data_IF_415468591171
#
_entry.id   IF_415468591171
#
_cell.length_a   1.000
_cell.length_b   1.000
_cell.length_c   1.000
_cell.angle_alpha   90.00
_cell.angle_beta   90.00
_cell.angle_gamma   90.00
#
_symmetry.space_group_name_H-M   'P 1'
#
loop_
_entity.id
_entity.type
_entity.pdbx_description
1 polymer ?
#
# COMPACT_ATOMS: atom_id res chain seq x y z
N UNK A 1 11.34 22.21 -10.60
CA UNK A 1 11.74 20.80 -10.57
C UNK A 1 12.31 19.99 -9.18
N UNK A 2 11.73 19.49 -9.04
CA UNK A 2 12.48 18.31 -7.71
C UNK A 2 13.24 16.85 -7.73
N UNK A 3 14.06 16.55 -7.30
CA UNK A 3 14.50 15.47 -7.46
C UNK A 3 15.25 15.02 -5.96
N UNK A 4 14.68 13.56 -5.75
CA UNK A 4 14.72 13.16 -4.38
C UNK A 4 15.46 11.59 -4.46
N UNK A 5 16.38 11.35 -3.64
CA UNK A 5 17.03 10.04 -3.27
C UNK A 5 16.88 10.01 -1.82
N UNK A 6 16.43 8.91 -1.36
CA UNK A 6 16.41 8.61 -0.03
C UNK A 6 17.02 6.89 0.25
N UNK A 7 17.34 6.65 1.34
CA UNK A 7 17.69 5.16 1.78
C UNK A 7 17.01 5.55 3.01
N UNK A 8 16.38 3.50 3.48
CA UNK A 8 16.68 3.40 4.85
C UNK A 8 16.89 2.05 4.86
N UNK A 9 17.25 1.65 5.97
CA UNK A 9 17.88 0.45 6.44
C UNK A 9 17.39 0.58 7.95
N UNK A 10 16.31 -0.65 8.33
CA UNK A 10 15.83 -1.07 9.60
C UNK A 10 16.13 -2.14 9.98
N UNK A 11 16.86 -2.67 11.09
CA UNK A 11 16.69 -3.49 11.73
C UNK A 11 15.44 -3.80 12.21
N UNK A 12 15.01 -5.39 13.26
CA UNK A 12 14.24 -5.70 14.01
C UNK A 12 14.79 -5.60 15.37
N UNK A 13 14.06 -5.53 16.38
CA UNK A 13 14.52 -5.66 18.05
C UNK A 13 14.58 -6.76 18.17
N UNK A 14 13.95 -7.76 17.28
CA UNK A 14 14.18 -9.43 17.92
C UNK A 14 14.69 -10.11 16.26
N UNK A 15 15.84 -11.37 17.04
CA UNK A 15 16.37 -11.54 15.98
C UNK A 15 16.99 -12.92 16.85
N UNK A 16 18.22 -13.81 16.06
CA UNK A 16 18.59 -14.89 16.82
C UNK A 16 20.18 -14.03 16.69
N UNK A 17 21.07 -14.93 17.83
CA UNK A 17 22.23 -14.15 18.15
C UNK A 17 22.49 -13.91 16.82
N UNK A 18 23.09 -12.98 16.69
CA UNK A 18 24.75 -12.92 15.07
C UNK A 18 23.36 -12.38 13.54
N UNK A 19 21.51 -12.52 14.01
CA UNK A 19 21.00 -12.40 12.98
C UNK A 19 19.90 -11.88 13.00
N UNK A 20 19.26 -10.51 12.90
CA UNK A 20 18.39 -9.96 12.98
C UNK A 20 17.63 -9.46 11.48
N UNK A 21 16.40 -9.90 11.59
CA UNK A 21 15.18 -9.41 10.34
C UNK A 21 16.13 -8.00 9.77
N UNK A 22 16.00 -7.68 8.54
CA UNK A 22 16.43 -6.61 7.69
C UNK A 22 15.85 -5.79 6.85
N UNK A 23 14.87 -4.57 6.84
CA UNK A 23 14.92 -3.90 5.85
C UNK A 23 15.68 -3.17 5.14
N UNK A 24 15.87 -3.27 3.89
CA UNK A 24 16.51 -2.19 2.96
C UNK A 24 15.44 -1.46 2.02
N UNK A 25 15.56 -0.12 2.06
CA UNK A 25 14.41 0.82 1.34
C UNK A 25 15.27 1.89 0.70
N UNK A 26 14.92 1.76 -0.92
CA UNK A 26 15.69 2.81 -1.98
C UNK A 26 14.09 3.77 -2.61
N UNK A 27 14.05 4.80 -2.28
CA UNK A 27 13.29 5.53 -2.55
C UNK A 27 14.04 6.61 -3.76
N UNK A 28 13.30 6.77 -5.10
CA UNK A 28 13.64 7.95 -6.11
C UNK A 28 12.27 8.78 -6.27
N UNK A 29 11.91 9.71 -6.37
CA UNK A 29 11.80 10.83 -6.78
C UNK A 29 11.90 12.08 -7.98
N UNK A 30 10.95 12.43 -8.67
CA UNK A 30 10.80 13.51 -9.78
C UNK A 30 10.07 13.68 -9.68
N UNK A 31 10.01 15.38 -10.22
CA UNK A 31 8.53 16.15 -9.96
C UNK A 31 8.97 17.10 -10.70
N UNK A 32 8.35 17.36 -11.79
CA UNK A 32 9.19 18.69 -12.45
C UNK A 32 7.35 19.52 -13.44
N UNK A 33 7.61 20.55 -13.48
CA UNK A 33 6.85 21.08 -14.43
C UNK A 33 7.17 22.11 -15.55
N UNK A 34 7.21 22.19 -16.72
CA UNK A 34 7.43 22.79 -17.99
C UNK A 34 6.86 23.97 -18.39
N UNK A 35 6.60 24.97 -18.79
CA UNK A 35 6.20 26.04 -20.03
C UNK A 35 6.98 25.36 -21.16
N UNK A 36 6.03 25.22 -22.04
CA UNK A 36 6.53 24.13 -23.32
C UNK A 36 6.15 25.56 -24.22
N UNK A 37 5.42 26.20 -24.03
CA UNK A 37 4.99 27.31 -25.18
C UNK A 37 4.38 28.73 -24.47
N UNK A 38 4.69 29.67 -24.96
CA UNK A 38 4.12 30.85 -24.37
C UNK A 38 3.49 31.68 -24.88
N UNK A 39 2.08 32.43 -25.07
CA UNK A 39 1.46 33.07 -25.82
C UNK A 39 1.12 34.43 -25.44
N UNK A 40 2.04 35.69 -25.33
CA UNK A 40 1.69 36.59 -24.87
C UNK A 40 2.08 36.14 -23.45
N UNK A 41 1.38 37.02 -22.52
CA UNK A 41 1.43 36.72 -21.20
C UNK A 41 0.92 35.56 -20.26
N UNK A 42 0.48 34.40 -21.46
CA UNK A 42 -0.58 33.25 -21.33
C UNK A 42 1.28 31.86 -21.21
N UNK A 43 0.62 31.29 -20.27
CA UNK A 43 1.82 30.09 -19.99
C UNK A 43 0.69 28.82 -21.06
N UNK A 44 0.69 29.12 -22.31
CA UNK A 44 -0.20 28.54 -23.18
C UNK A 44 -0.22 27.17 -23.17
N UNK A 45 1.07 26.24 -23.30
CA UNK A 45 0.98 24.81 -23.00
C UNK A 45 2.07 24.85 -21.80
N UNK A 46 1.70 24.01 -20.78
CA UNK A 46 2.49 23.04 -19.56
C UNK A 46 2.24 21.91 -19.94
N UNK A 47 3.66 21.11 -19.13
CA UNK A 47 3.72 19.42 -18.90
C UNK A 47 4.28 19.56 -17.95
N UNK A 48 3.91 18.17 -17.14
CA UNK A 48 4.53 17.97 -15.90
C UNK A 48 4.47 16.45 -15.66
N UNK A 49 5.26 15.99 -14.82
CA UNK A 49 5.64 14.66 -14.06
C UNK A 49 5.50 14.52 -13.03
N UNK A 50 4.91 13.54 -12.57
CA UNK A 50 6.07 12.74 -10.83
C UNK A 50 5.48 11.72 -10.99
N UNK A 51 7.33 11.15 -10.72
CA UNK A 51 7.58 9.74 -10.71
C UNK A 51 8.20 9.49 -9.35
N UNK A 52 7.29 8.31 -8.36
CA UNK A 52 7.56 7.73 -7.82
C UNK A 52 8.61 6.46 -7.63
N UNK A 53 9.66 5.86 -7.31
CA UNK A 53 9.58 4.73 -7.34
C UNK A 53 10.44 4.24 -6.23
N UNK A 54 10.18 3.04 -5.61
CA UNK A 54 10.29 2.38 -4.37
C UNK A 54 11.00 0.84 -4.70
N UNK A 55 11.89 0.74 -4.42
CA UNK A 55 12.59 -0.55 -3.84
C UNK A 55 12.48 -0.77 -2.60
N UNK A 56 12.01 -2.39 -1.73
CA UNK A 56 12.53 -2.32 -0.48
C UNK A 56 12.44 -3.68 -0.22
N UNK A 57 13.69 -4.40 0.08
CA UNK A 57 14.24 -5.88 0.39
C UNK A 57 13.85 -6.10 1.92
N UNK A 58 13.37 -6.96 2.33
CA UNK A 58 13.13 -7.63 3.52
C UNK A 58 13.80 -8.86 3.77
N UNK A 59 14.64 -9.31 4.58
CA UNK A 59 14.93 -10.12 5.19
C UNK A 59 14.74 -10.41 5.98
N UNK A 60 13.86 -12.10 6.64
CA UNK A 60 13.52 -12.23 7.35
C UNK A 60 12.13 -11.53 7.78
N UNK A 61 11.33 -11.87 9.12
CA UNK A 61 9.98 -10.92 9.32
C UNK A 61 10.11 -10.09 10.63
N UNK A 62 9.49 -9.12 10.32
CA UNK A 62 9.06 -8.09 11.06
C UNK A 62 7.95 -8.17 11.95
N UNK A 63 7.16 -9.26 11.40
CA UNK A 63 5.81 -9.50 11.83
C UNK A 63 6.02 -10.08 13.25
N UNK A 64 4.84 -9.90 14.04
CA UNK A 64 4.58 -10.70 15.55
C UNK A 64 3.64 -11.55 15.53
N UNK A 65 3.49 -11.80 14.13
CA UNK A 65 2.43 -13.25 14.10
C UNK A 65 0.88 -12.65 15.02
N UNK A 66 -0.23 -13.45 15.03
CA UNK A 66 -1.27 -13.13 15.60
C UNK A 66 -1.36 -12.69 17.01
N UNK A 67 -2.52 -12.26 17.39
CA UNK A 67 -2.68 -11.31 18.37
C UNK A 67 -2.41 -12.10 19.86
N UNK A 68 -2.36 -13.16 19.64
CA UNK A 68 -1.95 -14.34 20.92
C UNK A 68 -1.33 -15.18 21.07
N UNK A 69 -1.00 -15.18 19.71
CA UNK A 69 0.13 -16.93 19.91
C UNK A 69 1.43 -15.99 19.15
N UNK A 70 2.04 -14.75 19.01
CA UNK A 70 2.65 -14.41 18.51
C UNK A 70 4.04 -14.82 18.67
N UNK A 71 5.41 -14.15 17.97
CA UNK A 71 6.77 -14.34 19.04
C UNK A 71 7.11 -13.30 20.15
N UNK A 72 6.89 -12.24 20.04
CA UNK A 72 6.77 -11.71 21.16
C UNK A 72 5.98 -12.37 22.64
N UNK A 73 4.50 -12.48 22.60
CA UNK A 73 4.37 -13.01 23.42
C UNK A 73 4.76 -14.22 24.11
N UNK A 74 5.31 -15.02 22.72
CA UNK A 74 5.99 -16.38 23.11
C UNK A 74 7.16 -16.52 23.87
N UNK A 75 7.86 -15.59 23.70
CA UNK A 75 9.29 -14.67 24.72
C UNK A 75 9.02 -14.50 26.15
N UNK A 76 7.33 -13.48 26.00
CA UNK A 76 7.32 -12.89 27.70
C UNK A 76 6.33 -13.93 28.22
N UNK A 77 6.13 -15.09 27.81
CA UNK A 77 5.48 -15.89 28.90
C UNK A 77 6.15 -17.45 29.15
N UNK A 78 7.47 -17.16 28.31
CA UNK A 78 8.79 -18.28 28.33
C UNK A 78 8.93 -18.80 29.96
N UNK A 79 9.16 -19.80 30.28
CA UNK A 79 9.57 -20.10 31.38
C UNK A 79 11.12 -19.45 31.33
N UNK A 80 12.18 -18.79 32.67
CA UNK A 80 13.11 -18.68 32.84
C UNK A 80 14.10 -20.02 32.79
N UNK A 81 12.97 -20.81 33.24
CA UNK A 81 13.95 -22.60 33.32
C UNK A 81 14.37 -23.14 32.18
N UNK A 82 13.64 -22.50 31.05
CA UNK A 82 13.99 -23.19 29.68
C UNK A 82 15.27 -22.95 29.61
N UNK A 83 16.04 -24.60 28.94
CA UNK A 83 17.21 -24.30 28.44
C UNK A 83 16.88 -23.69 26.99
N UNK A 84 17.62 -22.56 26.29
CA UNK A 84 17.50 -22.48 24.78
C UNK A 84 18.26 -23.79 23.98
N UNK A 85 19.00 -24.37 24.52
CA UNK A 85 20.01 -25.27 23.63
C UNK A 85 19.76 -26.47 24.61
N UNK A 86 19.98 -27.71 23.83
CA UNK A 86 20.25 -29.19 24.60
C UNK A 86 21.81 -29.51 23.57
N UNK A 87 21.85 -30.73 24.94
CA UNK A 87 23.16 -31.17 25.22
C UNK A 87 24.05 -31.37 24.14
N UNK A 88 23.37 -31.26 22.51
CA UNK A 88 24.21 -31.64 21.56
C UNK A 88 24.52 -30.31 20.51
N UNK A 89 23.84 -28.71 21.49
CA UNK A 89 24.39 -27.46 20.88
C UNK A 89 23.11 -27.37 19.90
N UNK A 90 22.13 -27.89 20.10
CA UNK A 90 21.05 -27.60 19.11
C UNK A 90 19.71 -27.10 19.91
N UNK A 91 18.71 -26.12 18.93
CA UNK A 91 17.96 -25.73 20.36
C UNK A 91 17.05 -27.06 21.17
N UNK A 92 16.53 -26.49 22.25
CA UNK A 92 16.12 -27.27 23.09
C UNK A 92 14.45 -27.31 22.63
N UNK A 93 13.94 -28.74 21.82
CA UNK A 93 12.70 -28.25 21.66
C UNK A 93 12.19 -29.27 22.73
N UNK A 94 10.39 -29.07 22.36
CA UNK A 94 9.41 -29.47 23.37
C UNK A 94 9.30 -31.73 23.17
N UNK A 95 10.05 -32.04 21.86
CA UNK A 95 10.80 -33.28 22.34
C UNK A 95 11.73 -33.79 23.32
N UNK A 96 12.59 -33.02 23.41
CA UNK A 96 13.81 -32.96 24.10
C UNK A 96 12.99 -33.38 26.03
N UNK A 97 11.83 -32.05 26.25
CA UNK A 97 11.43 -32.22 27.62
C UNK A 97 10.91 -33.55 28.35
N UNK A 98 10.67 -34.51 27.19
CA UNK A 98 10.22 -35.89 27.33
C UNK A 98 11.53 -36.76 27.49
N UNK A 99 12.35 -36.55 26.90
CA UNK A 99 14.04 -37.33 26.75
C UNK A 99 14.44 -37.25 27.89
N UNK A 100 14.30 -35.81 28.34
CA UNK A 100 15.21 -35.38 29.74
C UNK A 100 14.44 -35.71 31.32
N UNK A 101 12.76 -36.11 30.75
CA UNK A 101 12.26 -35.70 31.82
C UNK A 101 12.12 -34.81 32.96
N UNK A 102 12.07 -33.37 32.01
CA UNK A 102 12.16 -32.12 32.35
C UNK A 102 10.83 -31.31 31.65
N UNK A 103 9.99 -30.80 32.02
CA UNK A 103 9.10 -30.03 32.09
C UNK A 103 9.32 -28.55 32.17
N UNK A 104 9.38 -27.42 31.76
CA UNK A 104 9.65 -26.24 31.52
C UNK A 104 8.23 -25.36 31.01
N UNK A 105 7.81 -26.58 30.31
CA UNK A 105 6.05 -25.54 29.52
C UNK A 105 5.24 -26.40 29.95
N UNK A 106 4.41 -25.35 31.27
CA UNK A 106 3.58 -25.60 31.58
C UNK A 106 2.22 -25.65 31.22
N UNK A 107 2.05 -24.69 30.08
CA UNK A 107 0.61 -24.59 29.14
C UNK A 107 0.52 -25.56 28.04
N UNK A 108 0.97 -26.70 28.55
CA UNK A 108 0.67 -27.76 27.55
C UNK A 108 1.30 -27.97 26.34
N UNK A 109 1.91 -27.47 26.18
CA UNK A 109 2.86 -27.57 24.84
C UNK A 109 2.19 -26.41 24.02
N UNK A 110 1.67 -25.80 24.48
CA UNK A 110 1.63 -24.58 23.43
C UNK A 110 2.39 -23.45 23.18
N UNK A 111 3.76 -23.26 24.34
CA UNK A 111 4.75 -22.81 24.36
C UNK A 111 6.11 -23.04 23.35
N UNK A 112 6.70 -22.06 22.41
CA UNK A 112 7.98 -22.75 21.94
C UNK A 112 8.93 -22.22 22.23
N UNK A 113 10.20 -22.81 21.93
CA UNK A 113 11.68 -22.42 22.17
C UNK A 113 11.58 -20.67 21.39
N UNK A 114 11.53 -19.91 21.79
CA UNK A 114 11.86 -18.75 21.00
C UNK A 114 12.50 -18.30 19.89
N UNK A 115 13.92 -18.90 19.89
CA UNK A 115 15.16 -18.83 19.75
C UNK A 115 14.50 -19.14 18.01
N UNK A 116 14.13 -20.86 18.46
CA UNK A 116 14.47 -21.70 17.63
C UNK A 116 13.08 -21.33 16.35
N UNK A 117 12.03 -20.91 16.87
CA UNK A 117 11.14 -20.16 16.63
C UNK A 117 11.25 -18.93 15.26
N UNK A 118 12.12 -18.32 16.26
CA UNK A 118 12.62 -17.22 15.37
C UNK A 118 13.43 -17.10 14.26
N UNK A 119 14.73 -18.08 14.26
CA UNK A 119 15.28 -18.94 13.35
C UNK A 119 14.29 -19.50 12.46
N UNK A 120 13.50 -20.26 12.84
CA UNK A 120 13.24 -21.25 11.68
C UNK A 120 11.81 -20.22 10.81
N UNK A 121 10.99 -19.84 11.50
CA UNK A 121 10.11 -19.06 10.50
C UNK A 121 9.86 -18.04 10.62
N UNK A 122 11.33 -16.77 11.39
CA UNK A 122 11.14 -15.16 10.87
C UNK A 122 12.76 -15.24 10.02
N UNK A 123 13.51 -15.95 9.86
CA UNK A 123 14.87 -15.28 9.77
C UNK A 123 15.13 -16.18 8.05
N UNK A 124 13.96 -17.03 7.89
CA UNK A 124 14.09 -17.85 6.51
C UNK A 124 13.89 -17.45 5.66
N UNK A 125 13.30 -16.40 5.32
CA UNK A 125 12.40 -15.76 4.17
C UNK A 125 13.03 -14.60 3.72
N UNK A 126 12.90 -14.14 2.43
CA UNK A 126 13.20 -12.50 1.73
C UNK A 126 12.00 -12.57 1.07
N UNK A 127 11.67 -10.98 0.93
CA UNK A 127 10.54 -10.53 0.19
C UNK A 127 11.21 -9.27 0.04
N UNK A 128 10.90 -9.09 -1.44
CA UNK A 128 11.66 -7.84 -2.34
C UNK A 128 10.44 -7.38 -3.10
N UNK A 129 10.53 -6.29 -3.70
CA UNK A 129 8.99 -5.29 -4.07
C UNK A 129 9.53 -4.48 -4.06
N UNK A 130 8.57 -4.12 -5.58
CA UNK A 130 9.59 -2.81 -6.91
C UNK A 130 7.51 -1.74 -7.12
N UNK A 131 7.80 -0.74 -6.56
CA UNK A 131 6.90 -0.43 -6.30
C UNK A 131 6.89 1.86 -7.31
N UNK A 132 5.90 1.50 -8.64
CA UNK A 132 6.08 2.32 -9.31
C UNK A 132 4.68 3.42 -9.24
N UNK A 133 4.66 4.71 -8.63
CA UNK A 133 3.93 5.86 -9.00
C UNK A 133 4.19 6.89 -9.68
N UNK A 134 3.76 6.55 -11.05
CA UNK A 134 4.17 8.35 -12.04
C UNK A 134 2.34 8.90 -12.05
N UNK A 135 2.70 10.41 -13.06
CA UNK A 135 1.64 11.02 -13.35
C UNK A 135 2.58 11.84 -14.26
N UNK A 136 1.64 12.10 -15.32
CA UNK A 136 1.98 13.18 -16.39
C UNK A 136 0.98 13.82 -16.88
N UNK A 137 1.01 15.06 -17.14
CA UNK A 137 -0.30 16.02 -17.66
C UNK A 137 0.37 16.25 -18.32
N UNK A 138 -0.35 17.29 -19.27
CA UNK A 138 -0.31 18.38 -20.29
C UNK A 138 -1.86 19.48 -19.75
N UNK A 139 -1.46 20.42 -19.43
CA UNK A 139 -2.47 21.31 -19.53
C UNK A 139 -1.98 22.60 -20.41
N UNK A 140 -3.36 23.08 -21.10
CA UNK A 140 -3.48 23.93 -22.02
C UNK A 140 -4.40 24.78 -21.61
N UNK A 141 -3.83 26.68 -21.92
CA UNK A 141 -4.66 27.72 -21.52
C UNK A 141 -4.34 28.56 -22.72
N UNK A 142 -5.62 28.50 -23.55
CA UNK A 142 -5.93 28.82 -24.65
C UNK A 142 -6.04 30.21 -24.95
N UNK A 143 -6.70 30.77 -23.87
CA UNK A 143 -7.39 31.87 -23.41
C UNK A 143 -6.96 32.34 -21.84
N UNK A 144 -7.19 33.62 -21.38
CA UNK A 144 -7.02 33.88 -19.89
C UNK A 144 -8.88 32.93 -19.46
N UNK A 145 -8.68 32.51 -17.89
CA UNK A 145 -8.98 32.00 -16.96
C UNK A 145 -9.74 30.73 -17.92
N UNK A 146 -9.57 30.03 -18.58
CA UNK A 146 -9.73 28.70 -19.41
C UNK A 146 -8.14 27.92 -19.20
N UNK A 147 -8.19 26.98 -18.65
CA UNK A 147 -7.43 25.65 -18.30
C UNK A 147 -8.07 24.07 -19.08
N UNK A 148 -7.03 24.10 -19.70
CA UNK A 148 -7.69 22.28 -19.98
C UNK A 148 -6.79 21.30 -19.72
N UNK A 149 -6.96 20.54 -18.93
CA UNK A 149 -5.86 19.76 -17.89
C UNK A 149 -6.24 18.03 -18.97
N UNK A 150 -5.32 17.10 -19.00
CA UNK A 150 -5.49 15.96 -19.70
C UNK A 150 -4.30 15.33 -18.46
N UNK A 151 -4.23 13.95 -17.61
CA UNK A 151 -3.67 13.58 -16.82
C UNK A 151 -3.71 12.52 -16.48
N UNK A 152 -2.43 11.89 -17.02
CA UNK A 152 -2.67 10.21 -16.99
C UNK A 152 -1.82 9.67 -16.26
N UNK A 153 -2.06 8.97 -15.17
CA UNK A 153 -1.54 8.19 -13.81
C UNK A 153 -1.40 6.60 -14.36
N UNK A 154 -0.52 6.37 -13.86
CA UNK A 154 0.08 4.77 -13.53
C UNK A 154 0.80 4.04 -12.80
N UNK A 155 0.12 3.45 -12.19
CA UNK A 155 0.90 2.57 -10.84
C UNK A 155 1.27 0.70 -10.98
N UNK A 156 1.98 0.86 -10.86
CA UNK A 156 2.66 -0.19 -10.62
C UNK A 156 3.70 -1.36 -9.52
N UNK A 157 2.86 -2.43 -9.35
CA UNK A 157 3.90 -3.39 -7.99
C UNK A 157 4.09 -4.33 -8.24
N UNK A 158 5.46 -5.18 -8.06
CA UNK A 158 5.71 -6.03 -8.24
C UNK A 158 6.18 -6.89 -7.12
N UNK A 159 6.32 -7.97 -6.34
CA UNK A 159 6.65 -8.68 -5.95
C UNK A 159 7.24 -9.88 -5.73
N UNK A 160 8.09 -10.32 -4.87
CA UNK A 160 8.72 -11.47 -5.14
C UNK A 160 9.07 -12.21 -3.40
N UNK A 161 8.49 -13.39 -2.85
CA UNK A 161 8.65 -13.96 -1.62
C UNK A 161 9.49 -15.43 -1.67
N UNK A 162 10.26 -15.60 -1.28
CA UNK A 162 10.76 -16.84 -0.85
C UNK A 162 11.01 -17.29 0.32
N UNK A 163 10.98 -18.16 1.01
CA UNK A 163 11.06 -18.76 2.42
C UNK A 163 11.43 -20.38 2.46
N UNK A 164 12.32 -20.73 3.06
CA UNK A 164 12.55 -22.65 3.57
C UNK A 164 12.31 -22.30 4.75
N UNK A 165 11.67 -23.40 5.40
CA UNK A 165 11.08 -24.19 6.64
C UNK A 165 12.17 -24.97 6.69
N UNK A 166 12.77 -24.98 7.91
CA UNK A 166 13.76 -26.51 8.02
C UNK A 166 12.65 -27.58 8.65
N UNK A 167 13.23 -28.97 8.35
CA UNK A 167 12.83 -29.83 9.40
C UNK A 167 12.72 -29.79 10.71
N UNK A 168 12.01 -30.31 12.09
CA UNK A 168 12.12 -30.32 12.83
C UNK A 168 11.59 -31.00 13.78
N UNK A 169 11.68 -31.58 14.82
CA UNK A 169 10.49 -32.39 15.81
C UNK A 169 10.00 -31.55 16.53
N UNK A 170 8.93 -31.49 16.81
CA UNK A 170 7.68 -31.47 17.83
C UNK A 170 8.66 -29.75 18.32
N UNK A 171 8.93 -28.42 17.62
CA UNK A 171 9.34 -27.29 18.07
C UNK A 171 7.79 -27.32 19.56
N UNK A 172 6.55 -27.29 19.07
CA UNK A 172 5.60 -27.29 20.68
C UNK A 172 5.09 -28.65 20.28
N UNK A 173 3.78 -29.25 21.42
CA UNK A 173 3.26 -30.01 21.48
C UNK A 173 2.41 -30.78 20.10
N UNK A 174 1.84 -29.34 19.18
CA UNK A 174 1.33 -29.05 17.90
C UNK A 174 1.83 -29.01 16.71
N UNK A 175 3.16 -28.23 17.08
CA UNK A 175 3.91 -27.96 15.63
C UNK A 175 5.35 -28.49 15.52
N UNK A 176 4.94 -29.67 14.33
CA UNK A 176 5.89 -30.24 13.77
C UNK A 176 5.95 -30.40 12.19
N UNK A 177 7.29 -30.40 11.98
CA UNK A 177 7.66 -30.43 10.82
C UNK A 177 8.64 -31.84 10.31
N UNK A 178 8.54 -32.42 9.71
CA UNK A 178 8.79 -33.43 9.61
C UNK A 178 9.60 -33.52 8.14
N UNK A 179 9.05 -32.36 7.01
CA UNK A 179 10.03 -31.93 5.96
C UNK A 179 10.13 -31.21 5.51
N UNK A 180 11.37 -30.40 5.24
CA UNK A 180 11.68 -28.97 5.03
C UNK A 180 10.87 -28.49 3.94
N UNK A 181 10.69 -27.43 3.72
CA UNK A 181 9.06 -27.09 2.93
C UNK A 181 10.13 -25.61 2.17
N UNK A 182 9.98 -25.43 1.09
CA UNK A 182 10.86 -24.57 0.39
C UNK A 182 9.13 -23.56 -0.09
N UNK A 183 9.04 -22.38 -0.38
CA UNK A 183 8.04 -21.81 -0.55
C UNK A 183 8.42 -20.58 -1.75
N UNK A 184 7.48 -20.73 -2.81
CA UNK A 184 8.21 -19.05 -3.94
C UNK A 184 6.96 -18.55 -4.29
N UNK A 185 6.87 -17.06 -4.50
CA UNK A 185 5.22 -16.82 -5.02
C UNK A 185 6.05 -15.27 -5.47
N UNK A 186 4.83 -14.99 -6.67
CA UNK A 186 5.47 -13.95 -7.83
C UNK A 186 4.45 -13.04 -7.55
N UNK A 187 3.84 -11.45 -8.11
CA UNK A 187 2.68 -11.34 -8.12
C UNK A 187 3.07 -9.65 -8.65
N UNK A 188 2.25 -9.37 -9.79
CA UNK A 188 2.37 -7.96 -10.10
C UNK A 188 0.60 -7.80 -10.23
N UNK A 189 1.00 -6.20 -9.82
CA UNK A 189 -0.57 -5.51 -10.04
C UNK A 189 -0.34 -4.48 -11.22
N UNK A 190 -1.31 -3.86 -11.56
CA UNK A 190 -1.01 -2.61 -12.56
C UNK A 190 -2.57 -1.67 -12.36
N UNK A 191 -2.24 -0.67 -12.15
CA UNK A 191 -3.58 0.66 -12.23
C UNK A 191 -3.23 1.91 -13.06
N UNK A 192 -4.42 2.33 -13.92
CA UNK A 192 -3.74 3.51 -14.80
C UNK A 192 -4.87 4.22 -14.03
N UNK A 193 -5.41 5.39 -14.46
CA UNK A 193 -6.40 6.37 -14.48
C UNK A 193 -6.09 7.77 -15.67
N UNK A 194 -7.21 7.65 -16.14
CA UNK A 194 -6.89 8.67 -17.31
C UNK A 194 -8.01 10.18 -17.10
N UNK A 195 -7.71 11.39 -16.68
CA UNK A 195 -8.42 12.20 -16.03
C UNK A 195 -8.47 13.44 -16.67
N UNK A 196 -9.61 14.31 -17.43
CA UNK A 196 -9.44 15.05 -18.64
C UNK A 196 -10.14 15.91 -17.85
N UNK A 197 -10.12 17.73 -17.29
CA UNK A 197 -10.82 18.78 -16.78
C UNK A 197 -10.67 19.64 -17.78
N UNK A 198 -11.82 20.40 -17.66
CA UNK A 198 -11.28 21.98 -18.03
C UNK A 198 -12.09 22.53 -17.07
N UNK A 199 -11.50 23.74 -17.05
CA UNK A 199 -11.78 24.98 -15.77
C UNK A 199 -11.90 26.59 -16.32
N UNK A 200 -13.23 26.92 -16.26
CA UNK A 200 -13.30 28.53 -16.88
C UNK A 200 -13.60 29.31 -15.41
N UNK A 201 -13.23 30.39 -15.39
CA UNK A 201 -13.36 31.21 -14.90
C UNK A 201 -14.15 32.77 -14.72
N UNK A 202 -15.39 32.88 -14.56
CA UNK A 202 -15.57 34.28 -15.35
C UNK A 202 -15.57 35.10 -14.04
N UNK A 203 -15.31 36.89 -14.37
CA UNK A 203 -15.82 37.71 -12.99
C UNK A 203 -16.17 38.69 -14.35
N UNK A 204 -17.26 39.13 -13.71
CA UNK A 204 -18.04 40.11 -14.60
C UNK A 204 -18.61 40.99 -13.43
N UNK A 205 -18.36 42.38 -12.63
CA UNK A 205 -17.99 42.79 -11.84
C UNK A 205 -18.07 42.32 -10.44
N UNK A 206 -18.79 42.33 -9.76
CA UNK A 206 -18.78 41.99 -8.68
C UNK A 206 -19.30 39.91 -8.43
N UNK A 207 -19.14 39.42 -9.51
CA UNK A 207 -19.67 38.16 -9.57
C UNK A 207 -18.40 37.74 -10.45
N UNK A 208 -17.66 36.47 -9.41
CA UNK A 208 -17.27 35.63 -10.07
C UNK A 208 -17.71 33.91 -9.83
N UNK A 209 -17.58 33.46 -10.79
CA UNK A 209 -18.07 32.46 -11.17
C UNK A 209 -17.07 30.93 -11.43
N UNK A 210 -16.61 30.20 -11.35
CA UNK A 210 -15.97 29.19 -11.45
C UNK A 210 -16.38 27.91 -12.14
N UNK A 211 -16.12 27.34 -13.18
CA UNK A 211 -17.00 26.47 -13.67
C UNK A 211 -16.20 25.16 -14.12
N UNK A 212 -15.98 24.03 -13.76
CA UNK A 212 -15.34 22.77 -13.67
C UNK A 212 -16.06 21.95 -14.18
N UNK A 213 -15.28 21.18 -15.50
CA UNK A 213 -16.28 19.74 -15.83
C UNK A 213 -14.82 19.27 -16.19
N UNK A 214 -15.52 18.27 -16.21
CA UNK A 214 -14.44 16.67 -16.26
C UNK A 214 -15.01 14.84 -16.42
N UNK A 215 -14.25 14.80 -16.97
CA UNK A 215 -14.47 12.89 -16.87
C UNK A 215 -12.95 12.58 -16.68
N UNK A 216 -13.09 11.16 -16.17
CA UNK A 216 -12.08 10.09 -15.43
C UNK A 216 -12.27 8.53 -16.07
N UNK A 217 -11.33 8.27 -16.09
CA UNK A 217 -11.19 6.80 -16.65
C UNK A 217 -9.87 6.05 -15.59
N UNK A 218 -10.67 4.84 -14.99
CA UNK A 218 -9.74 4.73 -14.33
C UNK A 218 -9.13 2.63 -14.42
N UNK A 219 -8.54 2.10 -14.61
CA UNK A 219 -8.66 0.71 -14.76
C UNK A 219 -7.79 0.18 -13.50
N UNK A 220 -8.15 -1.25 -12.66
CA UNK A 220 -7.19 -1.87 -11.47
C UNK A 220 -7.17 -3.19 -11.51
N UNK A 221 -6.91 -3.86 -11.02
CA UNK A 221 -6.32 -5.12 -10.89
C UNK A 221 -5.87 -5.65 -11.98
N UNK A 222 -4.96 -5.48 -13.02
CA UNK A 222 -4.47 -5.68 -14.28
C UNK A 222 -3.24 -6.80 -13.44
N UNK A 223 -2.78 -7.59 -14.00
CA UNK A 223 -1.63 -8.31 -13.43
C UNK A 223 -1.64 -9.55 -13.10
N UNK A 224 -0.90 -10.85 -12.12
CA UNK A 224 -1.40 -12.10 -12.00
C UNK A 224 -0.61 -12.54 -10.97
N UNK A 225 -0.87 -13.30 -9.79
CA UNK A 225 0.07 -13.77 -9.10
C UNK A 225 0.11 -15.59 -9.13
N UNK A 226 1.40 -15.96 -8.91
CA UNK A 226 1.80 -17.23 -8.52
C UNK A 226 2.62 -17.26 -7.70
N UNK A 227 2.40 -18.71 -6.83
CA UNK A 227 2.75 -18.98 -5.40
C UNK A 227 2.99 -20.60 -5.79
N UNK A 228 4.24 -20.85 -5.20
CA UNK A 228 4.32 -22.56 -5.00
C UNK A 228 5.33 -23.24 -3.88
N UNK A 229 4.42 -23.87 -3.38
CA UNK A 229 5.45 -24.64 -2.62
C UNK A 229 5.66 -26.24 -2.43
N UNK A 230 6.81 -26.71 -2.13
CA UNK A 230 7.45 -28.25 -2.42
C UNK A 230 8.17 -28.69 -0.60
N UNK A 231 8.04 -29.78 -0.51
CA UNK A 231 8.63 -30.49 0.29
C UNK A 231 10.12 -31.14 -0.06
N UNK A 232 10.75 -31.41 1.04
CA UNK A 232 11.98 -32.46 0.40
C UNK A 232 12.75 -31.93 -0.65
N UNK A 233 14.03 -30.60 0.00
CA UNK A 233 14.79 -30.27 -0.85
C UNK A 233 16.14 -30.62 -0.78
N UNK A 234 16.68 -30.60 -1.86
CA UNK A 234 17.71 -31.67 -1.96
C UNK A 234 19.22 -30.59 -1.23
N UNK A 235 18.47 -29.52 -0.64
CA UNK A 235 19.83 -28.80 0.05
C UNK A 235 19.22 -27.58 1.69
N UNK A 236 19.25 -28.22 2.37
CA UNK A 236 18.78 -27.76 3.59
C UNK A 236 19.33 -26.74 4.40
N UNK A 237 19.09 -25.52 3.35
CA UNK A 237 19.11 -24.10 3.62
C UNK A 237 18.63 -22.79 3.07
N UNK A 238 18.31 -21.93 3.18
CA UNK A 238 17.84 -21.14 2.71
C UNK A 238 18.49 -20.25 1.45
N UNK A 239 19.56 -20.46 1.62
CA UNK A 239 20.37 -19.84 0.15
C UNK A 239 19.89 -20.32 -0.72
N UNK A 240 20.24 -21.64 -0.66
CA UNK A 240 19.18 -22.74 -1.90
C UNK A 240 18.23 -23.48 -2.33
N UNK A 241 17.01 -22.20 -1.17
CA UNK A 241 15.66 -22.76 -1.09
C UNK A 241 14.94 -22.17 -1.93
N UNK A 242 15.20 -23.18 -3.41
CA UNK A 242 14.23 -22.53 -4.90
C UNK A 242 13.44 -24.02 -5.26
N UNK A 243 12.26 -24.20 -5.79
CA UNK A 243 11.59 -24.91 -6.13
C UNK A 243 12.46 -25.57 -7.15
N UNK A 244 13.45 -25.28 -8.07
CA UNK A 244 14.01 -26.20 -8.77
C UNK A 244 15.03 -26.94 -8.35
N UNK A 245 15.54 -27.03 -6.85
CA UNK A 245 16.10 -27.63 -6.08
C UNK A 245 15.25 -28.81 -5.25
N UNK A 246 14.04 -28.52 -5.42
CA UNK A 246 13.21 -29.70 -4.74
C UNK A 246 12.67 -30.60 -6.35
N UNK A 247 12.76 -32.15 -6.18
CA UNK A 247 12.74 -32.82 -6.78
C UNK A 247 10.98 -32.99 -6.88
N UNK A 248 11.05 -32.79 -8.22
CA UNK A 248 9.44 -32.48 -7.94
C UNK A 248 8.58 -33.89 -8.88
N UNK A 249 8.41 -34.70 -7.83
CA UNK A 249 7.28 -35.28 -7.28
C UNK A 249 5.48 -35.34 -7.03
N UNK A 250 4.73 -36.01 -7.60
CA UNK A 250 3.45 -36.04 -6.98
C UNK A 250 3.33 -35.28 -5.30
N UNK A 251 4.54 -36.48 -4.60
CA UNK A 251 4.12 -35.95 -3.28
C UNK A 251 5.29 -34.81 -2.72
N UNK A 252 6.01 -34.71 -3.72
CA UNK A 252 6.69 -33.22 -3.09
C UNK A 252 6.00 -31.81 -2.90
N UNK A 253 5.08 -31.64 -3.99
CA UNK A 253 4.35 -30.19 -4.54
C UNK A 253 2.94 -30.00 -3.18
N UNK A 254 3.12 -29.32 -2.34
CA UNK A 254 2.41 -28.85 -0.84
C UNK A 254 1.23 -28.05 -1.58
N UNK A 255 1.42 -27.25 -2.96
CA UNK A 255 0.69 -26.23 -3.25
C UNK A 255 1.23 -25.46 -4.63
N UNK A 256 0.24 -25.54 -5.50
CA UNK A 256 0.76 -24.58 -6.74
C UNK A 256 -0.62 -23.71 -7.28
N UNK A 257 -0.49 -22.18 -6.90
CA UNK A 257 -1.47 -21.88 -7.73
C UNK A 257 -0.86 -20.04 -8.43
N UNK A 258 -1.91 -20.24 -9.57
CA UNK A 258 -1.94 -19.04 -10.26
C UNK A 258 -3.19 -18.13 -10.57
N UNK A 259 -3.03 -17.18 -10.82
CA UNK A 259 -4.31 -16.77 -11.10
C UNK A 259 -4.04 -15.07 -11.45
N UNK A 260 -5.20 -14.56 -12.67
CA UNK A 260 -5.42 -13.16 -12.43
C UNK A 260 -5.23 -12.60 -11.39
N UNK A 261 -5.11 -11.11 -11.49
CA UNK A 261 -5.91 -10.25 -10.49
C UNK A 261 -7.52 -9.79 -10.96
N UNK A 262 -8.05 -9.83 -9.44
CA UNK A 262 -9.14 -9.46 -10.13
C UNK A 262 -9.35 -7.70 -10.77
N UNK A 263 -9.86 -7.76 -12.58
CA UNK A 263 -9.66 -6.67 -12.68
C UNK A 263 -10.71 -5.63 -12.48
N UNK A 264 -11.22 -4.49 -12.56
CA UNK A 264 -12.17 -3.65 -12.51
C UNK A 264 -12.09 -2.42 -13.06
N UNK A 265 -12.49 -1.49 -13.35
CA UNK A 265 -12.91 -0.49 -14.33
C UNK A 265 -14.06 0.52 -13.59
N UNK A 266 -13.45 2.16 -13.44
CA UNK A 266 -15.13 2.79 -13.26
C UNK A 266 -14.73 4.23 -14.31
N UNK A 267 -15.47 4.19 -14.69
CA UNK A 267 -15.72 6.10 -15.38
C UNK A 267 -16.75 6.96 -14.92
N UNK A 268 -16.38 8.25 -14.94
CA UNK A 268 -16.33 9.16 -14.04
C UNK A 268 -16.83 10.69 -14.78
N UNK A 269 -18.06 11.05 -15.05
CA UNK A 269 -18.11 12.16 -15.60
C UNK A 269 -18.59 13.38 -14.31
N UNK A 270 -18.55 14.46 -14.55
CA UNK A 270 -18.14 15.63 -12.88
C UNK A 270 -18.35 16.85 -13.49
N UNK A 271 -19.01 17.66 -12.83
CA UNK A 271 -18.83 19.28 -12.89
C UNK A 271 -18.81 19.74 -11.49
N UNK A 272 -18.72 20.60 -11.15
CA UNK A 272 -18.82 21.49 -10.32
C UNK A 272 -18.67 23.24 -10.69
N UNK A 273 -20.00 23.95 -10.30
CA UNK A 273 -20.04 25.70 -10.20
C UNK A 273 -19.91 26.14 -9.14
N UNK A 274 -18.91 26.82 -8.82
CA UNK A 274 -18.92 27.88 -7.57
C UNK A 274 -19.40 29.41 -8.08
N UNK A 275 -19.86 29.75 -7.18
CA UNK A 275 -20.14 31.13 -7.70
C UNK A 275 -19.93 32.29 -6.26
N UNK A 276 -19.68 33.26 -6.28
CA UNK A 276 -18.77 33.99 -4.96
C UNK A 276 -19.57 35.45 -5.47
N UNK A 277 -20.08 36.04 -5.00
CA UNK A 277 -20.46 37.61 -5.12
C UNK A 277 -20.61 38.25 -4.08
N UNK A 278 -19.57 39.63 -4.23
CA UNK A 278 -18.85 40.38 -3.23
C UNK A 278 -18.36 39.94 -1.96
N UNK A 279 -18.01 38.77 -2.00
CA UNK A 279 -17.30 37.62 -0.93
C UNK A 279 -18.41 37.80 -0.10
N UNK A 280 -19.47 37.85 -0.33
CA UNK A 280 -20.87 37.95 0.92
C UNK A 280 -21.53 36.63 0.49
N UNK A 281 -21.95 36.25 -0.66
CA UNK A 281 -22.70 35.30 -1.17
C UNK A 281 -22.12 34.40 -1.56
N UNK A 282 -22.06 33.13 -1.10
CA UNK A 282 -21.33 31.81 -2.18
C UNK A 282 -22.20 30.85 -1.90
N UNK A 283 -22.53 29.97 -3.09
CA UNK A 283 -22.84 29.14 -3.64
C UNK A 283 -21.77 27.56 -4.26
N UNK A 284 -22.50 26.64 -4.17
CA UNK A 284 -21.69 25.46 -4.51
C UNK A 284 -22.56 24.38 -5.14
N UNK A 285 -22.42 24.19 -6.67
CA UNK A 285 -23.08 23.32 -7.33
C UNK A 285 -22.01 21.88 -7.50
N UNK A 286 -22.29 20.78 -7.19
CA UNK A 286 -21.46 19.73 -7.56
C UNK A 286 -22.26 18.28 -8.43
N UNK A 287 -21.97 18.11 -9.42
CA UNK A 287 -22.38 16.38 -9.95
C UNK A 287 -21.98 15.74 -10.45
N UNK A 288 -21.94 14.83 -9.77
CA UNK A 288 -20.90 13.50 -10.72
C UNK A 288 -21.47 12.21 -10.39
N UNK A 289 -21.19 11.79 -11.88
CA UNK A 289 -21.91 10.30 -12.65
C UNK A 289 -20.65 8.95 -12.32
N UNK A 290 -20.68 8.56 -11.83
CA UNK A 290 -19.48 7.17 -11.58
C UNK A 290 -20.21 5.71 -12.15
N UNK A 291 -20.03 5.15 -12.83
CA UNK A 291 -19.92 4.01 -13.86
C UNK A 291 -19.26 2.64 -13.39
N UNK A 292 -19.50 1.90 -12.70
CA UNK A 292 -18.41 0.78 -12.38
C UNK A 292 -18.71 -0.34 -12.87
N UNK A 293 -17.62 -1.02 -13.62
CA UNK A 293 -18.01 -2.24 -13.91
C UNK A 293 -17.99 -3.73 -12.89
N UNK A 294 -17.67 -3.15 -11.34
CA UNK A 294 -17.99 -4.03 -10.43
C UNK A 294 -19.52 -4.47 -10.35
N UNK A 295 -20.30 -3.86 -10.56
CA UNK A 295 -22.12 -4.12 -10.41
C UNK A 295 -22.71 -4.56 -11.74
N UNK A 296 -23.50 -5.35 -11.47
CA UNK A 296 -24.51 -5.73 -12.58
C UNK A 296 -24.74 -4.77 -13.80
N UNK A 297 -24.60 -5.61 -14.88
CA UNK A 297 -24.97 -5.01 -16.00
C UNK A 297 -26.79 -3.89 -15.51
N UNK A 298 -27.13 -3.04 -16.22
CA UNK A 298 -27.98 -2.12 -16.05
C UNK A 298 -28.49 -1.62 -14.48
N UNK A 299 -26.91 -1.60 -13.72
CA UNK A 299 -27.14 -0.83 -12.50
C UNK A 299 -25.44 -0.41 -12.05
N UNK A 300 -24.66 -0.21 -12.97
CA UNK A 300 -23.21 0.13 -12.96
C UNK A 300 -23.29 1.79 -12.65
N UNK A 301 -24.26 2.47 -13.07
CA UNK A 301 -24.09 3.69 -12.49
C UNK A 301 -24.75 4.59 -11.61
N UNK A 302 -24.19 5.28 -10.73
CA UNK A 302 -24.49 5.70 -9.56
C UNK A 302 -24.33 7.81 -9.89
N UNK A 303 -25.11 8.55 -9.33
CA UNK A 303 -25.44 9.56 -9.37
C UNK A 303 -25.43 10.48 -8.09
N UNK A 304 -24.28 11.40 -7.70
CA UNK A 304 -24.12 12.06 -6.07
C UNK A 304 -24.32 13.44 -6.74
N UNK A 305 -25.31 14.30 -6.52
CA UNK A 305 -25.70 15.93 -6.47
C UNK A 305 -25.09 16.16 -5.03
N UNK A 306 -24.72 17.56 -4.85
CA UNK A 306 -24.26 17.94 -4.12
C UNK A 306 -24.23 19.33 -3.56
N UNK A 307 -24.94 20.31 -3.06
CA UNK A 307 -25.21 21.96 -3.13
C UNK A 307 -24.52 21.86 -1.57
N UNK A 308 -24.32 23.30 -1.92
CA UNK A 308 -23.66 24.41 -0.16
C UNK A 308 -23.83 25.77 -0.48
N UNK A 309 -24.33 26.32 0.08
CA UNK A 309 -24.33 27.82 0.39
C UNK A 309 -23.64 28.37 1.50
N UNK A 310 -22.88 29.21 1.52
CA UNK A 310 -22.52 30.39 2.76
C UNK A 310 -22.63 31.75 2.43
N UNK A 311 -23.04 32.33 3.67
CA UNK A 311 -23.22 33.73 3.85
C UNK A 311 -22.42 34.67 4.56
N UNK A 312 -21.48 35.32 4.59
CA UNK A 312 -20.30 36.19 5.16
C UNK A 312 -21.25 37.41 5.53
N UNK A 313 -21.63 37.08 6.89
CA UNK A 313 -22.84 38.33 7.44
C UNK A 313 -21.94 39.22 7.93
N UNK A 314 -21.16 39.47 8.24
CA UNK A 314 -19.62 40.55 8.60
C UNK A 314 -19.33 41.27 7.74
N UNK A 315 -19.96 40.61 6.37
CA UNK A 315 -18.92 41.83 5.32
C UNK A 315 -20.59 42.28 4.82
N UNK A 316 -21.65 42.10 5.35
CA UNK A 316 -22.74 43.02 5.37
C UNK A 316 -22.95 44.79 5.87
N UNK A 317 -23.37 45.77 5.60
CA UNK A 317 -23.44 47.42 5.95
C UNK A 317 -24.05 47.21 6.99
N UNK A 318 -24.59 46.48 6.94
CA UNK A 318 -25.59 46.93 8.78
C UNK A 318 -24.52 45.74 10.04
N UNK A 319 -23.48 45.54 9.64
CA UNK A 319 -22.05 44.60 10.17
C UNK A 319 -21.31 45.93 10.88
N UNK A 320 -21.63 46.82 9.88
CA UNK A 320 -20.22 48.11 9.76
C UNK A 320 -19.76 48.84 10.99
N UNK A 321 -20.92 48.32 12.15
CA UNK A 321 -20.61 49.17 13.34
C UNK A 321 -20.09 48.62 14.59
N UNK A 322 -20.10 47.09 14.25
CA UNK A 322 -20.26 46.06 15.55
C UNK A 322 -18.54 45.33 15.27
N UNK A 323 -17.40 46.18 16.58
CA UNK A 323 -16.42 46.47 16.66
C UNK A 323 -16.02 45.03 17.02
N UNK A 324 -16.39 44.25 18.02
CA UNK A 324 -16.36 42.89 18.84
C UNK A 324 -16.71 41.73 18.12
N UNK A 325 -17.19 42.00 16.67
CA UNK A 325 -16.68 40.48 15.58
C UNK A 325 -16.43 40.99 14.64
N UNK A 326 -15.42 40.21 14.44
CA UNK A 326 -14.30 40.30 13.15
C UNK A 326 -14.79 39.38 11.84
N UNK A 327 -15.23 38.50 12.43
CA UNK A 327 -16.04 37.26 11.27
C UNK A 327 -17.04 36.85 11.66
N UNK A 328 -18.19 36.64 10.85
CA UNK A 328 -19.30 35.72 11.01
C UNK A 328 -19.70 35.05 9.49
N UNK A 329 -19.87 33.86 9.26
CA UNK A 329 -20.00 33.16 8.13
C UNK A 329 -20.90 32.15 8.87
N UNK A 330 -22.43 32.27 7.55
CA UNK A 330 -23.66 31.37 7.98
C UNK A 330 -22.68 30.26 6.84
N UNK A 331 -23.00 28.55 7.03
CA UNK A 331 -23.04 27.83 5.94
C UNK A 331 -23.85 26.77 6.17
N UNK A 332 -24.21 26.35 4.63
CA UNK A 332 -25.49 25.04 4.42
C UNK A 332 -25.13 24.34 3.83
N UNK A 333 -25.09 22.78 3.81
CA UNK A 333 -24.41 22.21 2.55
C UNK A 333 -25.60 20.57 2.22
N UNK A 334 -25.36 20.36 1.43
CA UNK A 334 -26.83 18.87 1.63
C UNK A 334 -25.55 18.17 0.40
#
# INVERSE_FOLDING_TARGET
>A
YAIGISYTNQEATMGVPGEFPEMNRYNFRVNSDHVVMKKGNLDFLKVGETINYKYSQTQGSFGTGGIYWNGVHNMLIMSPLMHPYNSDGGYYLYADQEKDNYKWDISNGANKNPIAYLDYYMNQNLSKSHYMQSSFYAELQPIKNLRIKSQFGYIMGASSYRSYLPRFDYLSASLNNAEDKVTQSMSMYNRWSWDNTANYIFNIDDHNIDVLVGQSIEKWGMGEEMSGSAIGSNFYDFKHAYLSNVPLTANSVSSLTGKPNGEGSIASFFGRVNYNYQEKYMASVIMRADGSSTFARGHRWGYFPSVSAGWVISNESFMSGIKWLDFLKLRASW
#
